data_IF_135741385179
#
_entry.id   IF_135741385179
#
_cell.length_a   1.000
_cell.length_b   1.000
_cell.length_c   1.000
_cell.angle_alpha   90.00
_cell.angle_beta   90.00
_cell.angle_gamma   90.00
#
_symmetry.space_group_name_H-M   'P 1'
#
loop_
_entity.id
_entity.type
_entity.pdbx_description
1 polymer ?
#
# COMPACT_ATOMS: atom_id res chain seq x y z
N UNK A 1 5.37 -14.59 2.52
CA UNK A 1 5.67 -14.03 3.45
C UNK A 1 6.34 -13.84 4.28
N UNK A 2 7.27 -13.14 4.53
CA UNK A 2 8.18 -13.27 5.72
C UNK A 2 7.38 -12.37 6.79
N UNK A 3 8.09 -12.11 7.75
CA UNK A 3 7.22 -11.56 8.87
C UNK A 3 7.93 -9.76 8.81
N UNK A 4 8.95 -9.38 8.35
CA UNK A 4 9.28 -8.30 8.05
C UNK A 4 8.43 -7.54 6.68
N UNK A 5 8.39 -8.40 5.67
CA UNK A 5 7.62 -7.97 4.81
C UNK A 5 5.97 -7.84 5.09
N UNK A 6 5.31 -8.81 5.72
CA UNK A 6 4.10 -8.76 6.31
C UNK A 6 4.01 -7.33 7.35
N UNK A 7 5.21 -7.10 8.34
CA UNK A 7 4.72 -5.73 9.05
C UNK A 7 4.71 -4.33 8.09
N UNK A 8 6.07 -4.90 7.26
CA UNK A 8 5.73 -3.58 5.93
C UNK A 8 4.38 -3.20 5.25
N UNK A 9 3.71 -4.43 4.70
CA UNK A 9 2.46 -3.98 4.21
C UNK A 9 1.53 -3.71 4.94
N UNK A 10 1.44 -4.19 6.21
CA UNK A 10 0.49 -3.92 7.59
C UNK A 10 0.42 -2.13 7.96
N UNK A 11 2.12 -1.78 7.94
CA UNK A 11 2.40 -0.12 8.38
C UNK A 11 1.91 0.63 7.02
N UNK A 12 2.12 0.26 5.73
CA UNK A 12 1.30 0.48 4.92
C UNK A 12 0.43 1.01 3.96
N UNK A 13 -0.72 0.04 4.90
CA UNK A 13 -2.34 0.31 4.84
C UNK A 13 -2.58 1.25 5.56
N UNK A 14 -2.11 1.01 7.20
CA UNK A 14 -2.50 2.28 8.24
C UNK A 14 -2.14 3.50 7.33
N UNK A 15 -0.46 4.13 7.05
CA UNK A 15 0.04 4.82 6.75
C UNK A 15 -1.13 5.67 5.24
N UNK A 16 -1.81 5.08 4.55
CA UNK A 16 -2.47 5.04 3.47
C UNK A 16 -3.89 5.55 4.29
N UNK A 17 -4.20 4.98 5.50
CA UNK A 17 -5.48 4.72 5.89
C UNK A 17 -5.52 6.01 6.60
N UNK A 18 -4.41 6.88 6.87
CA UNK A 18 -4.15 8.10 7.78
C UNK A 18 -3.91 9.26 6.62
N UNK A 19 -3.85 9.28 5.54
CA UNK A 19 -3.34 10.12 4.74
C UNK A 19 -4.89 10.81 3.91
N UNK A 20 -5.58 9.30 4.17
CA UNK A 20 -6.90 9.40 2.84
C UNK A 20 -8.23 9.62 3.93
N UNK A 21 -8.00 9.54 5.16
CA UNK A 21 -8.69 9.79 6.07
C UNK A 21 -9.55 8.67 6.15
N UNK A 22 -9.01 7.41 5.82
CA UNK A 22 -9.78 5.99 5.39
C UNK A 22 -10.14 5.15 6.94
N UNK A 23 -10.52 4.25 7.30
CA UNK A 23 -10.65 2.85 8.16
C UNK A 23 -9.53 1.79 7.20
N UNK A 24 -8.19 1.45 8.14
CA UNK A 24 -7.28 0.70 7.85
C UNK A 24 -8.03 -0.58 6.76
N UNK A 25 -9.11 -1.04 7.35
CA UNK A 25 -9.94 -2.27 6.66
C UNK A 25 -10.57 -1.76 5.27
N UNK A 26 -10.95 -0.97 5.20
CA UNK A 26 -11.44 -0.28 3.70
C UNK A 26 -10.16 0.04 2.30
N UNK A 27 -8.95 0.72 3.23
CA UNK A 27 -7.47 0.44 2.35
C UNK A 27 -7.26 -0.94 2.27
N UNK A 28 -7.01 -1.77 2.87
CA UNK A 28 -6.75 -3.28 2.55
C UNK A 28 -7.76 -3.83 1.60
N UNK A 29 -8.88 -3.42 2.00
CA UNK A 29 -9.68 -3.82 0.70
C UNK A 29 -9.19 -3.61 -0.62
N UNK A 30 -9.16 -2.31 -0.77
CA UNK A 30 -8.82 -1.91 -2.35
C UNK A 30 -7.41 -2.21 -2.45
N UNK A 31 -6.53 -2.51 -1.67
CA UNK A 31 -5.20 -2.28 -1.92
C UNK A 31 -4.82 -3.95 -2.55
N UNK A 32 -5.79 -4.78 -1.80
CA UNK A 32 -5.69 -6.65 -2.19
C UNK A 32 -6.30 -6.32 -3.69
N UNK A 33 -8.16 -5.92 -3.53
CA UNK A 33 -8.81 -5.87 -4.96
C UNK A 33 -7.62 -5.63 -5.89
N UNK A 34 -7.18 -4.29 -6.03
CA UNK A 34 -6.11 -3.79 -7.37
C UNK A 34 -5.10 -4.66 -7.17
N UNK A 35 -4.72 -5.75 -6.37
CA UNK A 35 -3.32 -6.67 -6.23
C UNK A 35 -2.21 -5.60 -6.23
N UNK A 36 -2.26 -4.52 -5.69
CA UNK A 36 -0.95 -3.61 -4.76
C UNK A 36 -0.72 -4.22 -4.14
N UNK A 37 -1.10 -5.07 -2.94
CA UNK A 37 -0.32 -5.66 -1.99
C UNK A 37 0.55 -6.82 -2.99
N UNK A 38 -0.46 -7.86 -3.45
CA UNK A 38 0.18 -9.00 -4.21
C UNK A 38 1.30 -8.55 -5.22
N UNK A 39 0.97 -7.38 -6.15
CA UNK A 39 1.89 -7.69 -7.46
C UNK A 39 3.11 -5.88 -7.11
N UNK A 40 2.65 -5.74 -6.01
CA UNK A 40 3.31 -3.98 -5.99
C UNK A 40 3.91 -4.05 -4.52
N UNK A 41 3.64 -3.94 -3.38
CA UNK A 41 4.26 -4.01 -2.50
C UNK A 41 4.97 -5.25 -1.65
N UNK A 42 4.86 -6.28 -1.83
CA UNK A 42 5.04 -7.43 -1.75
C UNK A 42 6.50 -7.92 -2.65
N UNK A 43 6.02 -7.48 -3.85
CA UNK A 43 7.25 -8.23 -4.30
C UNK A 43 8.79 -6.99 -4.70
N UNK A 44 7.90 -5.82 -3.94
CA UNK A 44 9.24 -4.99 -4.14
C UNK A 44 9.77 -4.34 -2.81
N UNK A 45 9.09 -5.12 -1.62
CA UNK A 45 9.64 -4.81 -0.36
C UNK A 45 11.02 -4.39 -0.51
N UNK A 46 12.17 -5.13 -0.81
CA UNK A 46 13.74 -4.30 -0.70
C UNK A 46 13.61 -3.17 -1.18
N UNK A 47 13.03 -2.98 -2.31
CA UNK A 47 13.39 -1.56 -3.07
C UNK A 47 13.01 -0.44 -1.96
N UNK A 48 11.21 -0.69 -1.75
CA UNK A 48 10.17 0.34 -1.25
C UNK A 48 10.61 0.32 0.36
N UNK A 49 11.12 0.05 1.18
CA UNK A 49 11.65 -0.26 2.65
C UNK A 49 12.45 1.08 2.54
N UNK A 50 13.38 1.11 1.40
CA UNK A 50 14.15 2.68 1.63
C UNK A 50 13.60 3.50 1.21
N UNK A 51 12.50 3.77 0.87
CA UNK A 51 12.09 4.96 0.45
C UNK A 51 11.10 5.47 1.89
N UNK A 52 10.69 7.03 1.49
CA UNK A 52 10.01 7.33 2.67
C UNK A 52 8.12 6.61 2.63
N UNK A 53 8.03 6.91 3.43
CA UNK A 53 6.68 6.70 3.71
C UNK A 53 5.76 7.41 2.86
N UNK A 54 5.95 8.96 2.97
CA UNK A 54 5.22 9.84 1.80
C UNK A 54 5.29 9.32 0.56
N UNK A 55 6.15 9.46 -0.11
CA UNK A 55 6.32 8.83 -1.49
C UNK A 55 5.42 7.56 -1.77
N UNK A 56 5.81 6.33 -0.68
CA UNK A 56 5.33 5.49 -1.25
C UNK A 56 3.61 5.40 -0.98
N UNK A 57 2.54 5.77 0.07
CA UNK A 57 1.48 6.44 -0.32
C UNK A 57 1.05 7.12 -1.53
N UNK A 58 2.01 8.32 -1.86
CA UNK A 58 1.52 8.73 -3.30
C UNK A 58 1.71 7.60 -4.37
N UNK A 59 2.73 6.84 -4.55
CA UNK A 59 2.70 6.01 -5.59
C UNK A 59 1.95 4.89 -5.24
N UNK A 60 1.19 4.47 -4.15
CA UNK A 60 0.30 3.75 -4.18
C UNK A 60 -1.08 4.22 -4.49
N UNK A 61 -1.10 5.71 -4.85
CA UNK A 61 -2.35 6.41 -5.26
C UNK A 61 -2.46 6.28 -5.97
N UNK A 62 -1.13 6.61 -7.09
CA UNK A 62 -1.07 6.55 -8.19
C UNK A 62 -1.08 5.28 -8.81
N UNK A 63 -0.71 3.86 -7.90
CA UNK A 63 -0.95 2.45 -8.61
C UNK A 63 -2.65 2.12 -8.62
N UNK A 64 -3.78 2.65 -7.98
CA UNK A 64 -4.82 2.66 -8.13
C UNK A 64 -5.80 3.48 -8.57
N UNK A 65 -5.21 4.60 -8.92
CA UNK A 65 -5.93 5.55 -9.87
C UNK A 65 -5.71 4.72 -11.57
N UNK A 66 -4.22 4.74 -11.67
CA UNK A 66 -4.13 4.28 -13.14
C UNK A 66 -4.87 2.96 -13.27
N UNK A 67 -5.09 1.96 -12.58
CA UNK A 67 -5.87 0.66 -12.31
C UNK A 67 -7.63 1.24 -11.97
N UNK A 68 -8.02 2.53 -11.74
CA UNK A 68 -9.58 2.78 -12.22
C UNK A 68 -10.21 2.73 -10.67
N UNK A 69 -9.38 2.60 -9.67
CA UNK A 69 -9.72 2.27 -7.87
C UNK A 69 -10.07 4.17 -7.75
N UNK A 70 -10.81 4.63 -6.80
CA UNK A 70 -10.85 6.04 -6.48
C UNK A 70 -10.87 5.56 -4.91
N UNK A 71 -9.65 6.71 -4.35
CA UNK A 71 -10.00 7.01 -2.82
C UNK A 71 -10.64 8.12 -2.50
#
# INVERSE_FOLDING_TARGET
MDKDTFSFVVYIIHACANKWGKLPSSVYDILDRSGCISKYLVPHYDILRTQSTAYIVEDVAVYLKVRGYNL
#
